data_IF_069343789202
#
_entry.id   IF_069343789202
#
_cell.length_a   1.000
_cell.length_b   1.000
_cell.length_c   1.000
_cell.angle_alpha   90.00
_cell.angle_beta   90.00
_cell.angle_gamma   90.00
#
_symmetry.space_group_name_H-M   'P 1'
#
loop_
_entity.id
_entity.type
_entity.pdbx_description
1 polymer ?
#
# COMPACT_ATOMS: atom_id res chain seq x y z
N UNK A 1 13.34 0.64 11.47
CA UNK A 1 11.93 1.30 10.69
C UNK A 1 11.04 -0.04 10.15
N UNK A 2 11.47 -1.04 9.48
CA UNK A 2 10.29 -1.95 9.47
C UNK A 2 9.14 -2.47 10.49
N UNK A 3 9.83 -2.39 11.72
CA UNK A 3 8.91 -3.07 13.22
C UNK A 3 7.95 -1.67 13.05
N UNK A 4 8.54 -0.50 12.63
CA UNK A 4 8.03 0.74 13.44
C UNK A 4 6.56 0.73 12.20
N UNK A 5 6.96 0.69 10.98
CA UNK A 5 6.26 0.42 9.83
C UNK A 5 4.76 -0.53 10.46
N UNK A 6 5.28 -1.70 10.67
CA UNK A 6 4.18 -2.68 10.90
C UNK A 6 3.51 -2.59 11.56
N UNK A 7 3.98 -1.53 12.99
CA UNK A 7 3.62 -1.08 14.36
C UNK A 7 2.34 -0.09 13.76
N UNK A 8 2.95 0.79 13.31
CA UNK A 8 1.99 2.08 12.99
C UNK A 8 0.58 1.23 12.26
N UNK A 9 1.24 0.60 10.98
CA UNK A 9 -0.28 -0.06 9.90
C UNK A 9 -0.94 -1.23 11.14
N UNK A 10 -0.31 -1.63 12.21
CA UNK A 10 -1.31 -2.09 13.12
C UNK A 10 -2.21 -1.57 14.65
N UNK A 11 -1.87 -0.28 14.79
CA UNK A 11 -1.95 0.69 15.57
C UNK A 11 -3.30 1.21 14.59
N UNK A 12 -3.02 1.80 13.40
CA UNK A 12 -3.66 2.44 12.44
C UNK A 12 -4.92 1.26 12.27
N UNK A 13 -5.07 0.41 12.06
CA UNK A 13 -5.67 -1.19 12.23
C UNK A 13 -6.60 -1.19 13.35
N UNK A 14 -6.14 -1.04 14.42
CA UNK A 14 -6.70 -1.54 15.41
C UNK A 14 -7.68 0.04 15.49
N UNK A 15 -7.25 1.08 15.57
CA UNK A 15 -8.05 2.53 15.92
C UNK A 15 -9.30 2.60 14.67
N UNK A 16 -9.22 2.21 13.77
CA UNK A 16 -9.85 1.78 12.70
C UNK A 16 -11.42 0.72 12.78
N UNK A 17 -10.83 -0.46 13.21
CA UNK A 17 -11.69 -1.67 14.24
C UNK A 17 -11.91 -1.31 15.01
N UNK A 18 -11.90 0.37 16.05
CA UNK A 18 -12.62 0.71 17.03
C UNK A 18 -13.84 1.07 17.05
N UNK A 19 -14.68 0.14 16.45
CA UNK A 19 -16.39 0.73 16.73
C UNK A 19 -16.95 0.51 17.77
N UNK A 20 -16.90 2.29 18.32
CA UNK A 20 -17.80 1.88 19.78
C UNK A 20 -19.01 1.27 19.44
N UNK A 21 -19.02 0.18 20.32
CA UNK A 21 -20.55 -0.23 20.46
C UNK A 21 -19.83 -0.55 22.36
N UNK A 22 -21.04 0.33 23.24
CA UNK A 22 -20.77 0.20 24.79
C UNK A 22 -20.53 -1.13 25.51
N UNK A 23 -20.03 -2.50 25.22
CA UNK A 23 -19.49 -3.46 25.70
C UNK A 23 -18.70 -4.38 24.96
N UNK A 24 -18.31 -4.17 23.87
CA UNK A 24 -17.65 -5.33 23.43
C UNK A 24 -16.26 -4.95 22.36
N UNK A 25 -15.18 -5.13 22.58
CA UNK A 25 -14.57 -4.82 21.33
C UNK A 25 -14.62 -5.86 20.04
N UNK A 26 -16.11 -5.60 19.22
CA UNK A 26 -16.31 -5.70 18.16
C UNK A 26 -14.57 -6.05 17.50
N UNK A 27 -14.23 -7.25 16.74
CA UNK A 27 -12.98 -7.23 15.46
C UNK A 27 -14.13 -6.92 14.47
N UNK A 28 -14.69 -5.65 13.83
CA UNK A 28 -15.09 -5.60 13.07
C UNK A 28 -14.71 -6.68 11.88
N UNK A 29 -16.01 -7.44 11.29
CA UNK A 29 -15.45 -8.26 9.80
C UNK A 29 -13.91 -7.80 9.22
N UNK A 30 -12.97 -8.57 9.80
CA UNK A 30 -11.61 -8.42 8.81
C UNK A 30 -11.95 -8.58 7.98
N UNK A 31 -12.63 -8.95 6.90
CA UNK A 31 -13.35 -9.55 5.48
C UNK A 31 -14.16 -7.68 4.90
N UNK A 32 -14.54 -7.31 5.51
CA UNK A 32 -14.82 -5.58 5.23
C UNK A 32 -13.71 -4.96 5.12
N UNK A 33 -12.61 -4.86 5.51
CA UNK A 33 -11.54 -4.57 4.87
C UNK A 33 -10.30 -5.07 4.12
N UNK A 34 -10.54 -6.13 4.06
CA UNK A 34 -9.92 -6.76 2.67
C UNK A 34 -10.80 -6.93 1.40
N UNK A 35 -10.99 -6.20 1.21
CA UNK A 35 -11.79 -5.36 -0.52
C UNK A 35 -10.29 -6.31 -1.41
N UNK A 36 -10.40 -7.59 -1.94
CA UNK A 36 -10.00 -8.07 -2.83
C UNK A 36 -9.98 -7.11 -4.38
N UNK A 37 -11.08 -6.78 -4.80
CA UNK A 37 -10.77 -5.45 -6.05
C UNK A 37 -9.83 -4.58 -5.68
N UNK A 38 -9.83 -3.76 -4.87
CA UNK A 38 -9.23 -2.48 -4.27
C UNK A 38 -7.40 -2.96 -4.37
N UNK A 39 -7.28 -4.53 -3.81
CA UNK A 39 -6.47 -4.56 -3.88
C UNK A 39 -5.36 -4.95 -5.12
N UNK A 40 -6.11 -5.71 -5.50
CA UNK A 40 -6.09 -6.01 -7.24
C UNK A 40 -5.55 -4.75 -7.75
N UNK A 41 -6.81 -3.85 -8.00
CA UNK A 41 -6.63 -2.28 -8.67
C UNK A 41 -5.38 -1.29 -8.97
N UNK A 42 -4.48 -1.70 -6.93
CA UNK A 42 -3.48 -0.91 -6.35
C UNK A 42 -2.50 -2.17 -6.80
N UNK A 43 -2.58 -3.43 -7.04
CA UNK A 43 -1.06 -4.06 -6.93
C UNK A 43 -0.79 -4.66 -8.45
N UNK A 44 -1.34 -4.43 -9.22
CA UNK A 44 -1.71 -5.27 -10.61
C UNK A 44 -1.18 -4.27 -11.80
N UNK A 45 -1.19 -2.84 -11.70
CA UNK A 45 -0.81 -1.79 -12.09
C UNK A 45 0.99 -1.88 -11.74
N UNK A 46 0.92 -2.14 -10.88
CA UNK A 46 2.35 -2.25 -10.45
C UNK A 46 3.25 -3.12 -10.39
N UNK A 47 2.75 -4.29 -10.46
CA UNK A 47 3.66 -5.64 -11.11
C UNK A 47 3.75 -5.32 -12.61
N UNK A 48 2.74 -5.18 -13.49
CA UNK A 48 2.66 -4.44 -14.65
C UNK A 48 3.80 -3.81 -15.24
N UNK A 49 3.84 -2.61 -14.09
CA UNK A 49 4.81 -1.63 -14.90
C UNK A 49 6.70 -2.37 -14.70
N UNK A 50 6.21 -3.02 -13.58
CA UNK A 50 7.55 -3.42 -13.71
C UNK A 50 7.87 -4.69 -14.66
N UNK A 51 7.08 -5.60 -14.77
CA UNK A 51 7.69 -6.33 -15.90
C UNK A 51 8.16 -5.61 -17.19
N UNK A 52 6.93 -4.41 -18.09
CA UNK A 52 7.32 -3.77 -18.91
C UNK A 52 8.55 -2.92 -18.98
N UNK A 53 9.11 -2.52 -17.74
CA UNK A 53 10.07 -1.72 -17.77
C UNK A 53 11.63 -2.24 -17.10
N UNK A 54 11.50 -3.78 -17.08
CA UNK A 54 12.61 -4.83 -16.89
C UNK A 54 13.01 -4.43 -15.53
N UNK A 55 12.10 -3.78 -14.47
CA UNK A 55 12.52 -3.60 -13.48
C UNK A 55 12.24 -4.60 -12.58
N UNK A 56 11.72 -6.04 -12.53
CA UNK A 56 11.48 -6.56 -11.69
C UNK A 56 12.53 -7.51 -11.05
N UNK A 57 13.62 -8.18 -11.24
CA UNK A 57 14.57 -8.55 -11.10
C UNK A 57 15.41 -7.37 -9.85
N UNK A 58 15.28 -6.31 -10.25
CA UNK A 58 16.23 -5.32 -9.78
C UNK A 58 15.39 -4.95 -8.33
N UNK A 59 14.07 -4.48 -8.38
CA UNK A 59 12.97 -4.46 -7.44
C UNK A 59 13.18 -5.66 -6.57
N UNK A 60 12.58 -7.02 -6.69
CA UNK A 60 12.88 -8.17 -5.75
C UNK A 60 14.65 -8.33 -4.95
N UNK A 61 15.57 -8.10 -6.08
CA UNK A 61 16.73 -7.80 -5.58
C UNK A 61 17.28 -6.88 -4.62
N UNK A 62 16.35 -5.90 -4.79
CA UNK A 62 16.74 -4.54 -4.19
C UNK A 62 16.16 -5.11 -2.58
N UNK A 63 14.92 -6.17 -2.48
CA UNK A 63 14.11 -6.40 -1.05
C UNK A 63 15.02 -7.05 -0.47
N UNK A 64 15.20 -8.05 -1.52
CA UNK A 64 16.52 -8.91 -1.01
C UNK A 64 17.67 -8.70 0.08
N UNK A 65 18.50 -8.01 -0.77
CA UNK A 65 19.56 -7.11 -0.47
C UNK A 65 19.09 -6.45 0.99
N UNK A 66 18.52 -5.38 1.00
CA UNK A 66 17.94 -5.36 2.52
C UNK A 66 17.71 -6.20 3.54
N UNK A 67 17.01 -7.25 2.99
CA UNK A 67 16.41 -8.35 4.35
C UNK A 67 18.03 -9.33 4.64
N UNK A 68 18.96 -9.30 3.73
CA UNK A 68 20.01 -10.19 3.70
C UNK A 68 21.30 -9.09 4.39
N UNK A 69 20.74 -7.93 4.40
CA UNK A 69 21.97 -7.07 4.98
C UNK A 69 23.14 -6.73 3.86
N UNK A 70 23.35 -7.42 2.25
CA UNK A 70 24.70 -7.50 1.72
C UNK A 70 25.01 -5.72 1.09
N UNK A 71 25.99 -5.39 1.47
CA UNK A 71 26.60 -4.33 0.95
C UNK A 71 26.61 -4.06 -0.90
N UNK A 72 26.22 -3.52 -1.46
CA UNK A 72 26.23 -3.45 -2.91
C UNK A 72 26.77 -2.24 -3.58
N UNK A 73 27.94 -2.14 -4.84
CA UNK A 73 28.37 -1.59 -4.83
C UNK A 73 27.29 -0.23 -5.50
N UNK A 74 28.16 1.18 -5.46
CA UNK A 74 27.11 2.14 -5.91
C UNK A 74 26.11 2.29 -7.15
N UNK A 75 26.53 1.94 -7.97
CA UNK A 75 25.96 1.73 -9.29
C UNK A 75 24.78 0.89 -9.27
N UNK A 76 24.74 -0.49 -8.33
CA UNK A 76 24.07 -1.41 -8.13
C UNK A 76 22.78 -0.64 -6.99
N UNK A 77 23.24 -0.32 -6.21
CA UNK A 77 22.42 0.73 -5.06
C UNK A 77 21.06 1.66 -6.28
N UNK A 78 21.65 2.37 -6.55
CA UNK A 78 21.04 3.45 -7.60
C UNK A 78 20.10 2.96 -8.32
N UNK A 79 20.25 2.12 -8.94
CA UNK A 79 19.45 0.69 -9.57
C UNK A 79 18.35 0.21 -8.84
N UNK A 80 18.59 -0.22 -7.85
CA UNK A 80 17.83 -0.89 -6.97
C UNK A 80 16.74 -0.08 -6.09
N UNK A 81 17.00 1.18 -5.55
CA UNK A 81 16.42 2.00 -4.68
C UNK A 81 16.06 2.72 -5.95
N UNK A 82 16.44 3.03 -7.75
CA UNK A 82 15.17 3.30 -8.40
C UNK A 82 13.94 2.72 -8.64
N UNK A 83 14.53 1.21 -8.75
CA UNK A 83 13.44 0.33 -8.98
C UNK A 83 12.41 0.46 -7.24
N UNK A 84 12.15 0.47 -6.28
CA UNK A 84 11.52 0.60 -5.25
C UNK A 84 10.55 1.70 -5.57
N UNK A 85 11.24 2.96 -5.59
CA UNK A 85 10.90 4.27 -5.69
C UNK A 85 10.29 4.33 -6.97
N UNK A 86 10.16 3.71 -8.11
CA UNK A 86 9.19 3.92 -9.03
C UNK A 86 7.95 2.85 -8.94
N UNK A 87 7.75 1.52 -7.98
CA UNK A 87 6.98 0.98 -7.21
C UNK A 87 5.58 2.19 -6.62
N UNK A 88 6.77 2.55 -5.52
CA UNK A 88 6.04 3.60 -4.49
C UNK A 88 5.31 4.58 -5.96
N UNK A 89 5.88 5.46 -6.18
CA UNK A 89 5.08 5.89 -7.03
C UNK A 89 3.76 5.76 -7.80
N UNK A 90 3.87 4.61 -8.80
CA UNK A 90 3.24 3.50 -9.19
C UNK A 90 1.51 2.92 -8.24
N UNK A 91 1.86 2.33 -7.29
CA UNK A 91 1.09 1.90 -6.23
C UNK A 91 0.56 3.41 -5.32
N UNK A 92 0.98 4.65 -5.56
CA UNK A 92 0.42 5.98 -5.29
C UNK A 92 -0.71 6.59 -6.07
N UNK A 93 -0.41 6.78 -7.38
CA UNK A 93 -1.07 7.03 -8.63
C UNK A 93 -2.17 5.99 -8.96
N UNK A 94 -2.28 5.07 -8.72
CA UNK A 94 -3.02 3.80 -8.52
C UNK A 94 -4.06 3.85 -7.88
N UNK A 95 -3.67 3.77 -6.58
CA UNK A 95 -4.51 4.27 -5.67
C UNK A 95 -5.70 5.21 -5.89
N UNK A 96 -5.02 6.47 -6.21
CA UNK A 96 -5.41 7.85 -6.31
C UNK A 96 -7.00 7.54 -7.01
N UNK A 97 -6.08 6.61 -8.56
CA UNK A 97 -7.06 6.52 -9.71
C UNK A 97 -8.47 5.15 -9.01
N UNK A 98 -8.12 4.31 -8.17
CA UNK A 98 -9.45 4.03 -7.56
C UNK A 98 -9.91 4.35 -6.65
N UNK A 99 -9.28 5.38 -5.70
CA UNK A 99 -10.42 6.22 -5.17
C UNK A 99 -11.15 6.89 -6.01
N UNK A 100 -10.77 7.81 -7.11
CA UNK A 100 -11.49 8.90 -7.74
C UNK A 100 -12.65 7.83 -8.63
N UNK A 101 -12.51 6.52 -8.90
CA UNK A 101 -13.30 5.62 -9.63
C UNK A 101 -14.43 5.34 -8.29
N UNK A 102 -13.64 4.63 -7.50
CA UNK A 102 -14.67 4.42 -6.19
C UNK A 102 -15.98 5.70 -6.09
N UNK A 103 -15.11 6.78 -5.38
CA UNK A 103 -16.49 8.10 -5.69
C UNK A 103 -17.31 8.44 -6.80
N UNK A 104 -16.77 8.62 -7.90
CA UNK A 104 -17.48 8.62 -8.96
C UNK A 104 -18.59 7.35 -9.08
N UNK A 105 -18.61 6.15 -8.87
CA UNK A 105 -19.25 5.10 -8.48
C UNK A 105 -20.58 5.34 -6.95
N UNK A 106 -19.83 5.92 -6.35
CA UNK A 106 -21.04 6.68 -5.26
C UNK A 106 -22.18 7.47 -5.53
N UNK A 107 -21.46 8.59 -6.32
CA UNK A 107 -22.29 9.56 -6.80
C UNK A 107 -23.36 9.21 -7.49
N UNK A 108 -23.42 7.84 -8.45
CA UNK A 108 -24.22 7.14 -9.06
C UNK A 108 -25.89 7.09 -8.35
N UNK A 109 -25.24 6.61 -6.75
CA UNK A 109 -26.42 6.32 -5.70
C UNK A 109 -26.31 7.39 -4.31
N UNK A 110 -26.37 8.68 -5.03
CA UNK A 110 -26.31 9.95 -3.88
C UNK A 110 -28.09 10.00 -3.52
N UNK A 111 -29.39 9.63 -4.14
CA UNK A 111 -30.08 9.03 -3.55
C UNK A 111 -31.06 8.41 -2.62
N UNK A 112 -30.17 6.89 -2.50
CA UNK A 112 -30.06 6.42 -1.30
C UNK A 112 -28.95 6.28 -0.56
N UNK A 113 -29.21 6.88 0.47
CA UNK A 113 -28.83 7.43 1.96
C UNK A 113 -28.32 6.38 2.64
N UNK A 114 -28.90 5.20 2.52
CA UNK A 114 -28.54 3.93 3.48
C UNK A 114 -27.85 3.29 2.83
N UNK A 115 -26.96 3.45 1.76
CA UNK A 115 -25.97 2.99 1.53
C UNK A 115 -25.12 3.68 1.11
N UNK A 116 -24.94 5.10 0.75
CA UNK A 116 -23.88 6.23 0.93
C UNK A 116 -22.74 5.92 1.78
N UNK A 117 -22.41 6.03 2.98
CA UNK A 117 -22.03 5.61 4.11
C UNK A 117 -20.83 4.45 3.34
N UNK A 118 -21.53 3.43 3.65
CA UNK A 118 -21.02 2.33 3.18
C UNK A 118 -20.33 2.45 1.67
N UNK A 119 -20.63 2.94 0.88
CA UNK A 119 -20.36 2.64 -0.60
C UNK A 119 -18.86 3.54 -0.03
N UNK A 120 -18.80 4.84 0.63
CA UNK A 120 -17.79 5.95 0.81
C UNK A 120 -16.67 5.32 1.73
N UNK A 121 -16.94 3.92 2.66
CA UNK A 121 -16.01 3.60 2.73
C UNK A 121 -15.21 2.94 2.36
N UNK A 122 -15.95 1.74 1.33
CA UNK A 122 -15.42 1.23 0.52
C UNK A 122 -14.32 1.88 -0.73
N UNK A 123 -15.13 3.16 -1.42
CA UNK A 123 -13.87 3.78 -2.26
C UNK A 123 -12.83 4.63 -1.52
N UNK A 124 -12.47 4.63 -0.33
CA UNK A 124 -11.57 4.73 0.30
C UNK A 124 -10.34 3.48 0.87
N UNK A 125 -11.04 2.32 1.13
CA UNK A 125 -10.13 1.24 0.80
C UNK A 125 -8.64 1.37 -0.24
N UNK A 126 -8.83 1.15 -0.74
CA UNK A 126 -7.30 1.28 -2.06
C UNK A 126 -6.10 2.50 -1.37
N UNK A 127 -6.72 3.87 -0.93
CA UNK A 127 -5.59 4.82 -0.32
C UNK A 127 -4.84 4.29 1.15
N UNK A 128 -5.85 3.30 1.62
CA UNK A 128 -4.93 2.63 3.03
C UNK A 128 -3.79 1.67 2.72
N UNK A 129 -4.38 0.78 1.56
CA UNK A 129 -3.38 0.05 1.10
C UNK A 129 -2.30 0.39 0.28
N UNK A 130 -2.91 1.42 -0.34
CA UNK A 130 -1.29 2.50 -0.87
C UNK A 130 -0.51 3.29 0.40
N UNK A 131 -0.99 3.56 0.99
CA UNK A 131 -0.07 3.98 2.55
C UNK A 131 0.86 3.34 3.14
N UNK A 132 -0.11 2.16 3.36
CA UNK A 132 0.81 0.53 4.15
C UNK A 132 1.78 0.76 3.23
N UNK A 133 1.60 -0.30 2.16
CA UNK A 133 2.70 -0.61 0.74
C UNK A 133 3.68 0.10 0.75
N UNK A 134 3.32 1.86 0.74
CA UNK A 134 4.41 2.81 0.46
C UNK A 134 5.31 3.16 1.87
N UNK A 135 4.55 2.89 3.32
CA UNK A 135 5.54 3.13 4.14
C UNK A 135 6.65 1.73 4.52
N UNK A 136 6.34 0.50 3.98
CA UNK A 136 7.20 -0.45 3.68
C UNK A 136 8.33 -0.13 2.84
N UNK A 137 8.12 -0.41 1.70
CA UNK A 137 8.70 0.24 0.55
C UNK A 137 9.71 1.42 0.87
N UNK A 138 9.32 2.48 1.57
CA UNK A 138 9.77 3.56 1.91
C UNK A 138 10.97 3.27 3.15
N UNK A 139 10.75 2.50 3.85
CA UNK A 139 11.92 1.79 4.42
C UNK A 139 12.55 0.72 4.02
N UNK A 140 12.25 0.18 2.73
CA UNK A 140 13.45 -0.86 1.98
C UNK A 140 14.53 0.42 1.52
N UNK A 141 14.03 1.52 0.29
CA UNK A 141 14.34 2.50 0.42
C UNK A 141 15.36 3.32 0.93
N UNK A 142 14.63 3.90 1.99
CA UNK A 142 15.72 4.35 2.82
C UNK A 142 17.02 3.07 3.85
N UNK A 143 16.83 2.01 3.58
CA UNK A 143 18.19 1.02 4.21
C UNK A 143 19.02 0.25 2.76
N UNK A 144 18.36 0.96 2.08
CA UNK A 144 19.51 0.36 0.94
C UNK A 144 20.30 1.86 0.55
N UNK A 145 19.55 2.80 0.82
CA UNK A 145 20.64 4.26 0.97
C UNK A 145 21.88 4.37 2.19
N UNK A 146 21.31 3.63 3.26
CA UNK A 146 22.64 3.44 4.25
C UNK A 146 23.41 2.38 4.21
N UNK A 147 23.02 1.22 3.60
CA UNK A 147 23.85 0.35 3.56
C UNK A 147 25.35 0.07 2.81
N UNK A 148 24.94 1.44 2.04
CA UNK A 148 26.20 1.80 0.89
C UNK A 148 27.77 2.89 1.59
N UNK A 149 27.25 3.63 2.59
CA UNK A 149 27.95 3.91 3.87
C UNK A 149 29.10 2.89 4.26
#
# INVERSE_FOLDING_TARGET
MIVFAVLFGLVVFVIMNYTKNESEIYFGNISTWLDLPSLIFVIVPALLLLLCNGLWKDFFSGIKSVIKGERKNISEKSRLSNAVSTVRYIVLFSSLIAVMLGYYAVLTYLDIKEVLGPNMMVATIPCFYAVIINLILLSVEARLDYISE
#
